data_IF_087926092024
#
_entry.id   IF_087926092024
#
_cell.length_a   1.000
_cell.length_b   1.000
_cell.length_c   1.000
_cell.angle_alpha   90.00
_cell.angle_beta   90.00
_cell.angle_gamma   90.00
#
_symmetry.space_group_name_H-M   'P 1'
#
loop_
_entity.id
_entity.type
_entity.pdbx_description
1 polymer ?
#
# COMPACT_ATOMS: atom_id res chain seq x y z
N UNK A 1 11.98 24.61 5.99
CA UNK A 1 11.00 23.77 5.95
C UNK A 1 10.11 23.69 4.89
N UNK A 2 10.27 22.39 4.29
CA UNK A 2 10.35 21.28 3.21
C UNK A 2 9.03 21.67 2.98
N UNK A 3 8.43 22.22 1.85
CA UNK A 3 7.02 22.37 1.12
C UNK A 3 6.41 20.98 0.62
N UNK A 4 5.77 20.30 2.26
CA UNK A 4 4.66 19.35 0.84
C UNK A 4 3.67 19.59 0.64
N UNK A 5 3.84 18.95 -0.71
CA UNK A 5 2.91 19.58 -1.95
C UNK A 5 1.62 18.15 -1.21
N UNK A 6 0.37 18.61 -1.48
CA UNK A 6 -0.34 17.05 -1.63
C UNK A 6 -1.32 17.22 -2.95
N UNK A 7 -2.25 16.33 -2.35
CA UNK A 7 -2.75 16.07 -4.14
C UNK A 7 -4.26 14.88 -2.72
N UNK A 8 -5.50 15.33 -3.17
CA UNK A 8 -6.69 14.68 -3.02
C UNK A 8 -7.48 14.42 -3.57
N UNK A 9 -7.93 12.70 -3.41
CA UNK A 9 -8.82 12.47 -4.39
C UNK A 9 -10.08 11.52 -3.38
N UNK A 10 -10.86 11.48 -4.02
CA UNK A 10 -12.40 10.57 -3.12
C UNK A 10 -12.18 9.84 -3.95
N UNK A 11 -12.62 8.71 -3.32
CA UNK A 11 -12.46 6.89 -3.87
C UNK A 11 -13.78 6.14 -3.25
N UNK A 12 -14.51 5.74 -3.65
CA UNK A 12 -15.59 5.03 -3.79
C UNK A 12 -14.93 3.76 -2.79
N UNK A 13 -16.25 2.24 -3.00
CA UNK A 13 -16.06 1.69 -2.08
C UNK A 13 -15.31 0.36 -3.26
N UNK A 14 -15.27 0.22 -4.50
CA UNK A 14 -14.40 -0.41 -4.92
C UNK A 14 -12.91 0.58 -5.29
N UNK A 15 -13.02 1.44 -5.77
CA UNK A 15 -11.61 1.97 -6.10
C UNK A 15 -10.77 2.05 -5.09
N UNK A 16 -11.22 1.96 -3.22
CA UNK A 16 -10.38 2.26 -2.41
C UNK A 16 -9.87 0.56 -2.48
N UNK A 17 -11.01 -0.64 -2.60
CA UNK A 17 -10.41 -1.61 -2.19
C UNK A 17 -9.13 -2.02 -3.52
N UNK A 18 -9.27 -1.27 -4.87
CA UNK A 18 -8.19 -1.96 -5.62
C UNK A 18 -6.92 -0.74 -5.26
N UNK A 19 -7.41 0.18 -4.80
CA UNK A 19 -5.89 1.03 -4.03
C UNK A 19 -4.94 0.39 -3.30
N UNK A 20 -5.82 -0.07 -2.11
CA UNK A 20 -5.17 -1.04 -1.03
C UNK A 20 -4.80 -2.09 -1.40
N UNK A 21 -5.53 -3.05 -2.41
CA UNK A 21 -4.84 -4.38 -3.28
C UNK A 21 -3.50 -4.00 -3.72
N UNK A 22 -3.76 -3.01 -4.38
CA UNK A 22 -2.17 -2.53 -4.91
C UNK A 22 -0.66 -2.31 -4.01
N UNK A 23 -1.37 -1.41 -3.17
CA UNK A 23 -0.29 -1.10 -2.07
C UNK A 23 0.09 -2.73 -1.32
N UNK A 24 -0.79 -3.06 -0.97
CA UNK A 24 -0.60 -4.78 -0.64
C UNK A 24 0.49 -5.67 -1.00
N UNK A 25 0.28 -5.46 -2.70
CA UNK A 25 0.90 -5.98 -3.91
C UNK A 25 2.35 -5.80 -4.06
N UNK A 26 2.39 -4.51 -3.80
CA UNK A 26 3.84 -3.92 -3.86
C UNK A 26 4.62 -3.72 -2.31
N UNK A 27 3.93 -3.88 -1.28
CA UNK A 27 4.41 -3.72 -0.16
C UNK A 27 5.64 -5.73 0.01
N UNK A 28 4.39 -6.44 -0.93
CA UNK A 28 4.88 -7.91 -0.58
C UNK A 28 6.44 -7.90 -1.87
N UNK A 29 5.78 -7.28 -3.16
CA UNK A 29 7.33 -7.04 -4.01
C UNK A 29 8.12 -6.60 -3.57
N UNK A 30 8.19 -5.18 -3.06
CA UNK A 30 9.20 -4.77 -2.29
C UNK A 30 10.21 -5.78 -1.33
N UNK A 31 9.31 -6.48 -0.19
CA UNK A 31 9.59 -7.05 0.79
C UNK A 31 10.30 -8.54 -0.18
N UNK A 32 10.14 -8.82 -1.31
CA UNK A 32 10.70 -10.21 -1.92
C UNK A 32 12.35 -9.23 -2.36
N UNK A 33 12.27 -8.15 -2.93
CA UNK A 33 13.92 -7.37 -3.39
C UNK A 33 14.47 -7.10 -2.41
N UNK A 34 13.78 -6.66 -1.56
CA UNK A 34 15.06 -6.47 -0.01
C UNK A 34 15.34 -7.67 0.67
N UNK A 35 14.94 -8.64 0.41
CA UNK A 35 15.33 -10.20 1.34
C UNK A 35 16.53 -10.99 -0.14
N UNK A 36 15.99 -10.60 -1.39
CA UNK A 36 16.50 -11.52 -2.87
C UNK A 36 17.72 -10.93 -3.65
N UNK A 37 17.86 -10.15 -3.09
CA UNK A 37 18.58 -8.88 -3.93
C UNK A 37 20.33 -9.17 -3.61
N UNK A 38 21.12 -9.39 -4.47
CA UNK A 38 22.12 -9.49 -4.26
C UNK A 38 23.10 -7.87 -4.28
N UNK A 39 22.42 -6.84 -4.53
CA UNK A 39 22.79 -5.84 -4.98
C UNK A 39 22.64 -4.98 -3.54
N UNK A 40 23.52 -4.38 -3.00
CA UNK A 40 22.63 -4.03 -1.38
C UNK A 40 22.30 -2.77 -1.33
N UNK A 41 22.79 -2.01 -2.69
CA UNK A 41 21.57 -0.60 -2.91
C UNK A 41 20.32 -0.77 -3.08
N UNK A 42 20.13 -2.14 -4.05
CA UNK A 42 18.64 -2.25 -4.72
C UNK A 42 17.93 -2.76 -3.07
N UNK A 43 18.84 -3.07 -2.45
CA UNK A 43 17.98 -4.29 -1.46
C UNK A 43 17.99 -2.74 -0.68
N UNK A 44 18.27 -2.02 -0.18
CA UNK A 44 18.04 -0.70 0.52
C UNK A 44 17.17 0.33 0.03
N UNK A 45 17.12 -0.03 -1.10
CA UNK A 45 15.82 1.09 -1.62
C UNK A 45 14.73 0.09 -1.72
N UNK A 46 14.68 -0.90 -1.86
CA UNK A 46 13.73 -1.70 -1.54
C UNK A 46 13.02 -1.40 -0.48
N UNK A 47 13.82 -1.45 0.93
CA UNK A 47 13.70 -1.65 1.97
C UNK A 47 12.84 -0.12 2.81
N UNK A 48 13.32 0.95 2.28
CA UNK A 48 13.23 2.49 2.33
C UNK A 48 11.47 2.47 1.58
N UNK A 49 11.45 2.34 0.33
CA UNK A 49 10.48 2.62 -0.36
C UNK A 49 9.16 1.20 0.66
N UNK A 50 9.23 0.02 0.95
CA UNK A 50 8.28 -0.87 1.68
C UNK A 50 8.26 0.06 3.02
N UNK A 51 8.77 1.18 3.13
CA UNK A 51 8.62 1.17 5.18
C UNK A 51 7.49 3.08 4.74
N UNK A 52 7.74 3.64 3.39
CA UNK A 52 6.79 4.49 2.74
C UNK A 52 5.50 4.10 2.87
N UNK A 53 5.41 3.24 2.03
CA UNK A 53 4.50 2.16 0.98
C UNK A 53 3.43 1.67 2.24
N UNK A 54 4.17 1.25 3.69
CA UNK A 54 3.58 0.76 4.47
C UNK A 54 2.87 1.80 6.22
N UNK A 55 3.62 2.94 5.92
CA UNK A 55 2.67 3.93 6.12
C UNK A 55 1.44 4.67 5.61
N UNK A 56 1.78 4.42 4.14
CA UNK A 56 0.67 4.74 3.19
C UNK A 56 -0.34 3.92 3.37
N UNK A 57 -0.30 2.92 3.52
CA UNK A 57 -1.47 1.79 3.63
C UNK A 57 -1.98 1.30 5.01
N UNK A 58 -1.03 1.77 5.56
CA UNK A 58 -1.83 1.74 7.29
C UNK A 58 -2.79 2.87 7.24
N UNK A 59 -2.39 4.53 6.66
CA UNK A 59 -3.42 5.06 6.61
C UNK A 59 -4.64 5.10 5.75
N UNK A 60 -4.17 4.52 4.60
CA UNK A 60 -5.52 4.45 3.62
C UNK A 60 -6.73 3.49 4.11
N UNK A 61 -5.89 2.14 4.96
CA UNK A 61 -6.61 0.89 5.52
C UNK A 61 -7.36 1.41 6.56
N UNK A 62 -7.21 1.93 7.54
CA UNK A 62 -7.66 2.76 8.65
C UNK A 62 -8.56 3.43 8.03
N UNK A 63 -8.64 4.50 7.51
CA UNK A 63 -9.84 5.41 6.88
C UNK A 63 -10.90 4.57 6.13
N UNK A 64 -10.02 4.02 5.18
CA UNK A 64 -11.55 2.69 4.14
C UNK A 64 -12.28 1.79 5.28
N UNK A 65 -11.39 1.26 6.51
CA UNK A 65 -12.32 0.91 7.17
C UNK A 65 -13.51 1.59 7.89
N UNK A 66 -13.27 2.66 8.19
CA UNK A 66 -13.97 3.15 9.12
C UNK A 66 -15.02 3.93 8.25
N UNK A 67 -15.12 3.60 6.59
CA UNK A 67 -16.26 4.07 5.87
C UNK A 67 -16.89 3.20 5.55
N UNK A 68 -16.14 2.10 5.09
CA UNK A 68 -16.86 0.95 4.53
C UNK A 68 -16.70 -0.46 5.31
N UNK A 69 -16.21 -0.48 6.09
CA UNK A 69 -15.93 -1.54 6.74
C UNK A 69 -14.80 -2.71 7.24
N UNK A 70 -14.32 -3.67 7.42
CA UNK A 70 -13.80 -4.66 7.47
C UNK A 70 -13.61 -4.90 5.88
N UNK A 71 -14.51 -5.27 5.52
CA UNK A 71 -14.65 -6.13 4.48
C UNK A 71 -13.67 -5.57 3.05
N UNK A 72 -13.38 -4.22 3.30
CA UNK A 72 -12.59 -3.30 2.09
C UNK A 72 -11.05 -4.05 2.51
N UNK A 73 -10.69 -4.59 3.01
CA UNK A 73 -9.48 -5.22 3.51
C UNK A 73 -9.69 -6.50 2.49
N UNK A 74 -10.66 -7.34 2.41
CA UNK A 74 -10.85 -8.27 1.91
C UNK A 74 -10.79 -8.32 -0.08
N UNK A 75 -9.53 -9.54 0.06
CA UNK A 75 -9.05 -9.14 -1.34
C UNK A 75 -9.21 -10.16 -2.17
N UNK A 76 -10.10 -11.54 -1.82
CA UNK A 76 -10.26 -12.70 -1.91
C UNK A 76 -11.36 -12.68 -3.40
N UNK A 77 -10.94 -13.23 -4.23
CA UNK A 77 -12.11 -12.75 -5.69
C UNK A 77 -12.82 -14.20 -4.90
N UNK A 78 -13.64 -14.45 -4.20
CA UNK A 78 -14.60 -15.35 -4.30
C UNK A 78 -15.57 -15.22 -5.16
N UNK A 79 -15.60 -16.00 -5.94
CA UNK A 79 -16.19 -16.30 -7.43
C UNK A 79 -17.58 -15.70 -7.15
N UNK A 80 -17.80 -14.34 -7.88
CA UNK A 80 -19.39 -13.93 -8.05
C UNK A 80 -19.96 -14.55 -8.76
#
# INVERSE_FOLDING_TARGET
MANIRELEVKLNDWEARYVLEALSREMERLKAINYESEDEDEAADAGNDFMEISSLYENVSKNAVKIFGEQILDFSREKL
#
